data_IF_097252030461
#
_entry.id   IF_097252030461
#
_cell.length_a   1.000
_cell.length_b   1.000
_cell.length_c   1.000
_cell.angle_alpha   90.00
_cell.angle_beta   90.00
_cell.angle_gamma   90.00
#
_symmetry.space_group_name_H-M   'P 1'
#
loop_
_entity.id
_entity.type
_entity.pdbx_description
1 polymer ?
#
# COMPACT_ATOMS: atom_id res chain seq x y z
N UNK A 1 36.28 6.92 -2.00
CA UNK A 1 34.95 7.32 -1.47
C UNK A 1 33.86 6.20 -2.06
N UNK A 2 33.37 5.34 -1.37
CA UNK A 2 32.00 4.13 -1.62
C UNK A 2 30.61 5.32 -1.45
N UNK A 3 30.51 6.25 -2.63
CA UNK A 3 28.63 6.44 -2.70
C UNK A 3 28.29 4.91 -2.52
N UNK A 4 27.88 4.73 -1.73
CA UNK A 4 26.90 3.21 -1.48
C UNK A 4 25.67 3.96 -1.90
N UNK A 5 25.06 4.01 -3.09
CA UNK A 5 23.40 4.74 -3.37
C UNK A 5 22.47 4.46 -2.54
N UNK A 6 22.03 4.98 -1.54
CA UNK A 6 20.91 4.56 -0.52
C UNK A 6 20.05 4.19 -1.50
N UNK A 7 19.10 3.48 -1.25
CA UNK A 7 18.02 2.77 -1.99
C UNK A 7 16.84 4.13 -1.80
N UNK A 8 15.48 4.26 -2.98
CA UNK A 8 14.36 5.04 -2.51
C UNK A 8 14.19 4.95 -0.96
N UNK A 9 13.82 3.89 -0.30
CA UNK A 9 13.32 3.85 0.38
C UNK A 9 14.36 4.73 1.91
N UNK A 10 15.54 4.29 2.05
CA UNK A 10 16.58 4.78 2.56
C UNK A 10 16.44 6.25 2.07
N UNK A 11 16.24 6.71 1.31
CA UNK A 11 16.27 8.40 1.01
C UNK A 11 14.96 8.84 1.32
N UNK A 12 13.91 8.34 1.33
CA UNK A 12 12.50 9.33 1.74
C UNK A 12 11.57 8.54 2.43
N UNK A 13 12.16 7.44 3.50
CA UNK A 13 11.33 6.79 4.82
C UNK A 13 10.66 7.93 5.51
N UNK A 14 11.46 8.99 6.28
CA UNK A 14 10.64 10.06 6.98
C UNK A 14 9.13 10.07 5.69
N UNK A 15 9.73 10.57 4.89
CA UNK A 15 8.00 11.35 4.33
C UNK A 15 7.42 10.12 3.41
N UNK A 16 7.69 9.00 3.75
CA UNK A 16 7.15 7.85 2.99
C UNK A 16 6.14 7.50 4.69
N UNK A 17 6.62 7.44 6.04
CA UNK A 17 6.26 7.42 7.19
C UNK A 17 5.36 8.63 7.26
N UNK A 18 5.60 9.72 7.21
CA UNK A 18 4.48 11.02 7.60
C UNK A 18 3.35 11.01 6.43
N UNK A 19 3.61 10.30 5.32
CA UNK A 19 2.01 10.00 4.34
C UNK A 19 1.10 8.77 4.79
N UNK A 20 1.62 8.05 5.66
CA UNK A 20 1.20 6.67 6.64
C UNK A 20 0.88 7.35 7.25
N UNK A 21 1.17 8.63 8.25
CA UNK A 21 0.20 9.21 9.34
C UNK A 21 -0.75 10.34 8.73
N UNK A 22 -1.32 10.31 7.65
CA UNK A 22 -2.12 11.14 7.10
C UNK A 22 -3.66 10.48 7.33
N UNK A 23 -4.57 11.13 7.66
CA UNK A 23 -6.13 10.70 7.59
C UNK A 23 -6.78 11.62 6.68
N UNK A 24 -7.03 12.16 6.27
CA UNK A 24 -7.47 13.28 5.20
C UNK A 24 -7.37 13.65 3.40
N UNK A 25 -8.05 13.46 2.86
CA UNK A 25 -8.02 13.02 1.53
C UNK A 25 -7.30 14.22 1.08
N UNK A 26 -7.35 15.81 1.48
CA UNK A 26 -7.20 16.84 1.44
C UNK A 26 -5.20 16.94 1.78
N UNK A 27 -5.21 16.34 2.50
CA UNK A 27 -3.58 16.80 3.61
C UNK A 27 -3.07 15.34 2.85
N UNK A 28 -3.44 14.35 2.37
CA UNK A 28 -2.95 13.12 1.74
C UNK A 28 -2.85 13.84 0.41
N UNK A 29 -3.78 14.37 -0.58
CA UNK A 29 -3.68 14.57 -2.10
C UNK A 29 -2.31 16.01 -2.11
N UNK A 30 -2.09 16.87 -0.46
CA UNK A 30 -1.30 17.58 -1.10
C UNK A 30 0.01 17.44 -1.09
N UNK A 31 -0.08 16.82 0.31
CA UNK A 31 1.21 16.02 0.41
C UNK A 31 1.75 15.23 -0.83
N UNK A 32 1.09 14.55 -1.77
CA UNK A 32 1.63 13.86 -2.86
C UNK A 32 1.84 14.41 -3.62
N UNK A 33 0.90 16.04 -3.69
CA UNK A 33 1.42 16.70 -4.83
C UNK A 33 2.42 18.00 -4.45
N UNK A 34 3.51 17.89 -3.55
CA UNK A 34 4.60 18.45 -3.24
C UNK A 34 5.60 17.56 -3.01
N UNK A 35 5.37 16.08 -3.16
CA UNK A 35 6.20 15.39 -3.06
C UNK A 35 5.88 13.70 -4.44
N UNK A 36 5.71 14.39 -5.69
CA UNK A 36 5.13 13.65 -6.81
C UNK A 36 5.37 11.88 -6.60
N UNK A 37 7.50 12.25 -6.85
CA UNK A 37 8.06 11.00 -6.85
C UNK A 37 7.93 10.19 -5.34
N UNK A 38 6.90 10.36 -4.53
CA UNK A 38 6.28 9.10 -3.59
C UNK A 38 4.99 8.26 -4.23
N UNK A 39 4.91 8.67 -5.52
CA UNK A 39 4.04 7.96 -5.76
C UNK A 39 4.09 6.73 -6.79
N UNK A 40 4.50 5.92 -5.88
CA UNK A 40 4.98 4.86 -6.61
C UNK A 40 5.26 3.25 -5.87
N UNK A 41 5.16 2.52 -6.06
CA UNK A 41 5.16 0.64 -5.78
C UNK A 41 6.02 1.02 -4.65
N UNK A 42 7.39 1.31 -4.51
CA UNK A 42 7.91 0.95 -3.59
C UNK A 42 7.37 1.52 -2.06
N UNK A 43 6.97 2.64 -2.37
CA UNK A 43 5.97 3.39 -1.15
C UNK A 43 4.86 2.36 -0.91
N UNK A 44 4.29 2.03 -1.42
CA UNK A 44 3.35 1.08 -1.24
C UNK A 44 3.69 0.50 -0.73
N UNK A 45 4.43 -0.75 -1.05
CA UNK A 45 5.29 -1.98 -0.53
C UNK A 45 5.64 -1.60 0.79
N UNK A 46 6.74 -0.76 0.95
CA UNK A 46 6.99 -0.19 2.49
C UNK A 46 5.99 -0.40 3.35
N UNK A 47 4.57 0.95 2.91
CA UNK A 47 3.88 1.02 3.97
C UNK A 47 3.27 -0.58 4.72
N UNK A 48 2.67 -1.73 3.35
CA UNK A 48 1.99 -2.94 3.61
C UNK A 48 2.80 -3.16 4.46
N UNK A 49 4.13 -3.40 4.85
CA UNK A 49 5.28 -3.74 5.41
C UNK A 49 5.13 -3.50 6.77
N UNK A 50 5.58 -1.91 6.58
CA UNK A 50 4.76 -1.43 8.07
C UNK A 50 3.82 -1.69 8.72
N UNK A 51 2.74 -1.95 7.91
CA UNK A 51 1.38 -2.45 8.75
C UNK A 51 1.41 -4.01 9.23
N UNK A 52 2.22 -4.91 8.70
CA UNK A 52 2.81 -6.29 9.58
C UNK A 52 3.65 -5.75 10.84
N UNK A 53 4.59 -5.26 10.82
CA UNK A 53 5.42 -4.99 11.95
C UNK A 53 4.38 -4.44 13.20
N UNK A 54 3.91 -3.49 12.58
CA UNK A 54 3.24 -2.43 13.43
C UNK A 54 1.93 -3.99 14.62
N UNK A 55 1.41 -4.37 13.50
CA UNK A 55 0.72 -5.87 13.97
C UNK A 55 1.51 -6.70 14.93
N UNK A 56 2.65 -7.14 14.54
CA UNK A 56 3.61 -8.13 15.49
C UNK A 56 4.02 -7.37 16.08
N UNK A 57 4.37 -6.00 16.35
CA UNK A 57 4.31 -5.11 17.37
C UNK A 57 3.19 -4.99 18.24
N UNK A 58 1.93 -5.02 18.22
CA UNK A 58 0.84 -5.06 19.03
C UNK A 58 0.40 -3.42 18.65
N UNK A 59 0.81 -2.55 17.96
CA UNK A 59 0.11 -1.12 17.64
C UNK A 59 -1.07 -1.18 16.95
N UNK A 60 -1.94 -2.00 17.11
CA UNK A 60 -2.69 -1.82 16.66
C UNK A 60 -3.67 -0.84 16.02
N UNK A 61 -3.80 0.21 16.58
CA UNK A 61 -4.72 1.42 16.24
C UNK A 61 -3.86 2.46 15.17
N UNK A 62 -2.14 2.48 15.61
CA UNK A 62 -1.06 2.87 14.38
C UNK A 62 -1.30 1.88 13.13
N UNK A 63 -1.59 0.61 13.36
CA UNK A 63 -1.39 -0.17 11.89
C UNK A 63 -2.69 0.07 11.25
N UNK A 64 -4.04 0.21 11.50
CA UNK A 64 -5.32 0.99 11.06
C UNK A 64 -5.09 1.88 10.29
N UNK A 65 -3.96 3.28 10.77
CA UNK A 65 -3.72 4.50 10.40
C UNK A 65 -3.06 4.20 9.27
N UNK A 66 -1.90 3.67 9.56
CA UNK A 66 -1.24 3.24 8.27
C UNK A 66 -1.62 2.48 7.09
N UNK A 67 -2.62 1.32 7.58
CA UNK A 67 -2.87 0.64 6.64
C UNK A 67 -4.00 1.27 5.75
N UNK A 68 -5.15 2.34 6.39
CA UNK A 68 -5.94 3.36 5.49
C UNK A 68 -4.85 4.05 4.06
N UNK A 69 -3.47 4.60 4.42
CA UNK A 69 -2.54 5.22 3.29
C UNK A 69 -2.25 3.97 2.94
N UNK A 70 -1.82 2.95 2.95
CA UNK A 70 -1.37 1.78 1.83
C UNK A 70 -1.88 2.09 0.95
N UNK A 71 -3.41 1.39 1.36
CA UNK A 71 -4.52 1.11 0.19
C UNK A 71 -4.60 2.18 -0.98
N UNK A 72 -4.69 3.50 0.27
CA UNK A 72 -5.03 4.85 -0.62
C UNK A 72 -3.62 4.89 -2.24
N UNK A 73 -2.40 4.63 -1.36
CA UNK A 73 -1.02 4.12 -2.58
C UNK A 73 -1.82 3.23 -3.67
N UNK A 74 -1.77 2.12 -3.00
CA UNK A 74 -2.44 0.98 -3.91
C UNK A 74 -3.08 0.98 -4.92
N UNK A 75 -4.43 1.66 -4.53
CA UNK A 75 -5.56 2.16 -5.37
C UNK A 75 -4.99 3.11 -6.22
N UNK A 76 -4.28 4.26 -6.05
CA UNK A 76 -3.84 5.46 -7.21
C UNK A 76 -3.20 4.38 -8.16
N UNK A 77 -2.19 3.82 -7.59
CA UNK A 77 -1.34 2.60 -8.32
C UNK A 77 -1.84 1.93 -9.67
N UNK A 78 -3.25 1.34 -8.48
CA UNK A 78 -4.13 -0.17 -9.68
C UNK A 78 -4.81 1.03 -10.72
N UNK A 79 -5.56 2.46 -10.63
CA UNK A 79 -6.08 3.31 -11.45
C UNK A 79 -5.55 3.99 -12.46
N UNK A 80 -3.91 3.92 -12.20
CA UNK A 80 -2.81 3.98 -13.37
C UNK A 80 -2.99 3.25 -14.30
N UNK A 81 -2.41 2.02 -13.38
CA UNK A 81 -2.39 0.48 -14.41
C UNK A 81 -3.75 0.48 -15.29
N UNK A 82 -5.06 0.45 -14.94
CA UNK A 82 -6.21 0.30 -15.64
C UNK A 82 -6.09 1.26 -16.53
N UNK A 83 -5.60 2.68 -16.23
CA UNK A 83 -5.61 3.63 -17.39
C UNK A 83 -4.23 3.58 -18.06
N UNK A 84 -3.47 2.66 -18.14
CA UNK A 84 -2.21 2.89 -18.85
C UNK A 84 -1.84 4.30 -18.53
N UNK A 85 -1.44 4.76 -17.63
CA UNK A 85 -0.75 5.80 -17.73
C UNK A 85 0.34 6.37 -16.20
N UNK A 86 1.03 7.12 -16.01
CA UNK A 86 1.86 7.01 -14.64
C UNK A 86 1.28 7.15 -13.69
N UNK A 87 1.24 6.87 -12.10
CA UNK A 87 0.55 6.84 -11.15
C UNK A 87 0.92 9.01 -11.05
N UNK A 88 1.78 9.25 -10.75
CA UNK A 88 2.02 10.61 -10.80
C UNK A 88 1.44 11.64 -11.71
N UNK A 89 1.19 11.11 -12.58
CA UNK A 89 -0.10 11.69 -13.33
C UNK A 89 -1.45 11.51 -13.11
N UNK A 90 -1.94 11.02 -12.40
CA UNK A 90 -3.57 9.95 -12.39
C UNK A 90 -3.45 10.54 -11.20
N UNK A 91 -2.81 10.48 -9.68
CA UNK A 91 -3.25 10.75 -8.23
C UNK A 91 -4.67 11.42 -8.15
N UNK A 92 -4.27 12.43 -8.49
CA UNK A 92 -5.48 13.21 -8.17
C UNK A 92 -6.55 12.91 -8.62
N UNK A 93 -6.97 12.46 -9.58
CA UNK A 93 -8.23 11.54 -9.71
C UNK A 93 -9.15 10.66 -9.03
N UNK A 94 -7.79 9.75 -8.47
CA UNK A 94 -8.20 9.43 -7.14
C UNK A 94 -8.93 9.88 -5.73
N UNK A 95 -8.31 11.34 -5.31
CA UNK A 95 -8.84 11.79 -4.76
C UNK A 95 -10.78 12.75 -4.54
N UNK A 96 -10.17 13.07 -6.16
CA UNK A 96 -11.46 13.41 -6.84
C UNK A 96 -12.80 12.26 -6.47
N UNK A 97 -12.43 11.11 -7.25
CA UNK A 97 -13.67 10.41 -6.92
C UNK A 97 -13.89 9.63 -5.53
N UNK A 98 -12.83 9.69 -4.70
CA UNK A 98 -12.96 8.77 -3.35
C UNK A 98 -13.83 10.33 -2.95
N UNK A 99 -13.57 11.91 -3.10
CA UNK A 99 -14.36 13.19 -1.97
C UNK A 99 -15.52 12.92 -2.79
N UNK A 100 -15.76 13.04 -3.76
CA UNK A 100 -17.25 12.50 -4.78
C UNK A 100 -18.00 11.98 -4.04
N UNK A 101 -17.35 10.99 -3.45
CA UNK A 101 -18.66 9.50 -2.71
C UNK A 101 -18.89 8.96 -3.70
N UNK A 102 -18.59 8.24 -4.62
CA UNK A 102 -18.72 7.14 -5.77
C UNK A 102 -19.14 6.60 -5.32
N UNK A 103 -20.33 5.49 -5.13
CA UNK A 103 -20.68 5.04 -4.09
C UNK A 103 -20.42 3.15 -4.04
N UNK A 104 -20.03 3.09 -5.59
CA UNK A 104 -19.23 1.71 -5.80
C UNK A 104 -17.92 1.52 -5.14
N UNK A 105 -17.11 2.80 -5.70
CA UNK A 105 -15.87 2.95 -5.63
C UNK A 105 -15.11 3.09 -3.82
N UNK A 106 -15.83 3.83 -3.01
CA UNK A 106 -15.55 4.49 -1.88
C UNK A 106 -15.84 3.08 -0.86
N UNK A 107 -16.83 2.07 -1.46
CA UNK A 107 -17.29 0.68 -0.86
C UNK A 107 -16.46 -0.30 -0.93
N UNK A 108 -16.52 -0.48 -2.54
CA UNK A 108 -15.09 -1.19 -2.43
C UNK A 108 -13.59 -0.70 -2.08
N UNK A 109 -13.25 0.74 -1.75
CA UNK A 109 -12.64 0.83 -0.93
C UNK A 109 -12.14 0.41 0.31
N UNK A 110 -13.47 0.82 1.45
CA UNK A 110 -13.51 0.51 2.63
C UNK A 110 -14.06 -1.61 2.78
N UNK A 111 -14.49 -2.12 1.90
CA UNK A 111 -14.26 -3.27 1.93
C UNK A 111 -12.86 -3.60 1.95
N UNK A 112 -11.84 -3.45 0.91
CA UNK A 112 -10.57 -4.10 0.89
C UNK A 112 -9.72 -3.60 1.77
N UNK A 113 -10.12 -2.39 2.19
CA UNK A 113 -9.54 -2.17 3.87
C UNK A 113 -9.70 -3.21 4.71
N UNK A 114 -11.20 -3.46 5.17
CA UNK A 114 -11.26 -4.14 5.97
C UNK A 114 -10.36 -5.81 5.74
N UNK A 115 -10.77 -5.86 4.40
CA UNK A 115 -10.11 -7.43 4.23
C UNK A 115 -8.46 -7.62 4.14
N UNK A 116 -8.04 -6.23 4.06
CA UNK A 116 -6.57 -5.87 4.31
C UNK A 116 -5.79 -6.23 5.84
N UNK A 117 -6.98 -5.22 6.97
CA UNK A 117 -6.84 -5.01 8.30
C UNK A 117 -6.56 -6.80 8.86
N UNK A 118 -7.98 -7.42 8.27
CA UNK A 118 -7.97 -8.99 8.64
C UNK A 118 -6.97 -10.00 8.35
N UNK A 119 -6.20 -9.90 7.03
CA UNK A 119 -4.90 -10.38 6.56
C UNK A 119 -3.93 -10.17 7.00
N UNK A 120 -3.45 -8.73 7.43
CA UNK A 120 -2.68 -8.41 8.72
C UNK A 120 -2.18 -9.16 9.80
N UNK A 121 -4.23 -8.92 10.42
CA UNK A 121 -3.91 -9.44 11.70
C UNK A 121 -4.00 -11.22 11.59
N UNK A 122 -4.41 -11.96 11.23
CA UNK A 122 -4.06 -13.01 10.76
C UNK A 122 -2.64 -13.83 10.49
N UNK A 123 -2.00 -13.24 9.51
CA UNK A 123 -0.78 -13.70 9.16
C UNK A 123 0.27 -12.88 10.82
N UNK A 124 0.16 -12.08 11.29
CA UNK A 124 0.57 -12.31 12.98
C UNK A 124 0.28 -13.24 13.91
N UNK A 125 -0.86 -13.81 13.54
CA UNK A 125 -1.18 -15.12 14.52
C UNK A 125 -0.24 -16.50 14.05
N UNK A 126 0.02 -16.23 12.74
CA UNK A 126 0.82 -17.51 12.51
C UNK A 126 1.88 -17.83 13.01
N UNK A 127 2.11 -19.10 12.88
CA UNK A 127 3.65 -19.27 13.63
C UNK A 127 4.90 -18.97 13.27
N UNK A 128 5.09 -18.36 11.78
CA UNK A 128 5.77 -17.72 10.76
C UNK A 128 6.58 -16.25 11.48
N UNK A 129 5.64 -15.90 12.16
CA UNK A 129 5.92 -14.41 12.86
C UNK A 129 6.28 -14.34 14.28
N UNK A 130 6.04 -15.17 14.80
CA UNK A 130 6.39 -15.62 16.26
C UNK A 130 8.17 -15.47 16.67
N UNK A 131 8.80 -15.98 15.55
CA UNK A 131 10.23 -16.04 15.35
C UNK A 131 11.20 -14.82 15.37
N UNK A 132 10.43 -13.98 14.71
CA UNK A 132 10.79 -11.80 14.81
C UNK A 132 11.02 -11.51 16.05
N UNK A 133 10.37 -11.51 17.50
CA UNK A 133 10.60 -11.52 18.63
C UNK A 133 11.77 -10.76 19.87
N UNK A 134 12.63 -10.77 19.03
CA UNK A 134 14.04 -10.55 19.89
C UNK A 134 14.67 -9.53 19.53
N UNK A 135 14.77 -8.14 20.21
CA UNK A 135 15.74 -7.43 20.43
C UNK A 135 15.83 -5.89 19.40
N UNK A 136 15.51 -5.04 19.92
CA UNK A 136 16.48 -3.65 19.43
C UNK A 136 15.92 -2.50 18.68
N UNK A 137 14.91 -1.81 19.61
CA UNK A 137 14.91 0.03 19.33
C UNK A 137 15.91 0.64 18.28
N UNK A 138 16.13 0.19 17.70
CA UNK A 138 16.87 0.79 15.96
C UNK A 138 16.52 0.36 14.80
N UNK A 139 16.12 -0.58 14.76
CA UNK A 139 15.57 -1.51 13.20
C UNK A 139 15.22 -0.78 12.67
N UNK A 140 15.55 0.60 11.91
CA UNK A 140 14.29 0.29 10.50
C UNK A 140 15.32 1.42 9.51
N UNK A 141 16.10 1.27 9.65
CA UNK A 141 17.54 1.62 8.39
C UNK A 141 18.17 0.46 8.22
N UNK A 142 17.63 -0.98 8.88
CA UNK A 142 17.92 -2.66 8.63
C UNK A 142 16.66 -3.07 8.29
N UNK A 143 15.98 -3.08 8.22
CA UNK A 143 14.55 -3.60 7.53
C UNK A 143 14.77 -3.84 5.87
N UNK A 144 15.40 -2.89 4.78
CA UNK A 144 16.41 -2.93 3.99
C UNK A 144 17.04 -3.94 3.94
N UNK A 145 17.96 -4.38 4.75
CA UNK A 145 19.01 -4.81 4.48
C UNK A 145 18.91 -6.51 5.16
N UNK A 146 18.06 -6.82 6.34
CA UNK A 146 17.15 -8.50 6.36
C UNK A 146 16.14 -8.86 5.48
N UNK A 147 15.69 -7.70 4.49
CA UNK A 147 14.66 -8.34 3.90
C UNK A 147 15.08 -8.83 2.85
N UNK A 148 16.19 -8.45 1.90
CA UNK A 148 16.94 -8.98 0.91
C UNK A 148 17.52 -10.87 0.96
N UNK A 149 17.52 -10.79 3.05
CA UNK A 149 17.63 -12.25 3.02
C UNK A 149 17.00 -13.08 3.42
N UNK A 150 15.48 -12.46 3.29
CA UNK A 150 14.19 -13.39 3.83
C UNK A 150 13.66 -13.56 2.59
N UNK A 151 13.83 -13.12 1.44
CA UNK A 151 13.46 -14.03 -0.08
C UNK A 151 13.61 -15.01 -0.23
N UNK A 152 14.49 -15.93 0.75
CA UNK A 152 14.69 -16.92 0.31
C UNK A 152 14.05 -18.40 1.46
N UNK A 153 13.53 -17.90 2.65
CA UNK A 153 12.72 -19.15 3.40
C UNK A 153 11.47 -18.30 3.84
N UNK A 154 10.15 -17.87 3.35
CA UNK A 154 9.12 -17.91 3.88
C UNK A 154 7.79 -17.73 3.04
N UNK A 155 7.79 -18.85 2.14
CA UNK A 155 6.23 -19.33 1.78
C UNK A 155 5.01 -18.39 1.79
N UNK A 156 4.76 -19.13 3.04
CA UNK A 156 3.65 -18.36 3.61
C UNK A 156 3.71 -16.67 3.55
N UNK A 157 4.41 -16.02 4.13
CA UNK A 157 4.19 -14.58 4.23
C UNK A 157 4.56 -14.32 2.55
N UNK A 158 5.30 -14.71 1.58
CA UNK A 158 5.07 -14.18 0.40
C UNK A 158 3.78 -14.56 -0.21
N UNK A 159 2.92 -15.33 0.17
CA UNK A 159 1.60 -15.91 -0.38
C UNK A 159 0.73 -14.49 0.27
N UNK A 160 0.48 -14.07 1.41
CA UNK A 160 0.03 -12.95 2.35
C UNK A 160 0.24 -11.79 1.46
N UNK A 161 1.47 -11.59 1.03
CA UNK A 161 1.97 -10.38 0.39
C UNK A 161 1.46 -9.92 -0.88
N UNK A 162 1.71 -11.43 -1.58
CA UNK A 162 0.61 -11.22 -3.27
C UNK A 162 -0.57 -10.85 -3.28
N UNK A 163 -1.08 -11.89 -2.05
CA UNK A 163 -2.42 -11.72 -2.48
C UNK A 163 -2.77 -10.20 -1.82
N UNK A 164 -2.49 -9.35 -1.16
CA UNK A 164 -2.77 -8.34 -1.08
C UNK A 164 -2.43 -7.26 -1.93
N UNK A 165 -1.47 -7.63 -2.63
CA UNK A 165 -1.80 -6.73 -4.09
C UNK A 165 -2.57 -7.27 -5.50
N UNK A 166 -2.40 -8.33 -5.25
CA UNK A 166 -3.47 -9.01 -6.61
C UNK A 166 -4.88 -8.97 -6.60
N UNK A 167 -5.47 -8.28 -5.75
CA UNK A 167 -6.93 -8.82 -5.04
C UNK A 167 -7.88 -7.49 -5.77
N UNK A 168 -7.23 -6.49 -6.81
CA UNK A 168 -7.94 -5.17 -6.69
C UNK A 168 -8.28 -5.31 -8.56
N UNK A 169 -7.62 -5.51 -8.81
CA UNK A 169 -7.51 -5.95 -10.49
C UNK A 169 -9.06 -6.26 -11.29
N UNK A 170 -9.81 -7.33 -10.42
CA UNK A 170 -11.12 -7.69 -10.42
C UNK A 170 -12.45 -6.43 -11.07
N UNK A 171 -12.00 -5.93 -9.70
CA UNK A 171 -13.24 -4.81 -9.49
C UNK A 171 -13.12 -3.21 -10.19
N UNK A 172 -12.34 -3.20 -11.11
CA UNK A 172 -12.14 -2.08 -11.97
C UNK A 172 -12.63 -1.90 -13.32
N UNK A 173 -12.86 -3.02 -13.88
CA UNK A 173 -13.60 -4.08 -15.02
C UNK A 173 -14.84 -3.56 -15.31
N UNK A 174 -16.09 -2.54 -14.34
CA UNK A 174 -17.40 -2.56 -14.54
C UNK A 174 -17.93 -1.86 -15.32
N UNK A 175 -17.28 -0.64 -16.81
CA UNK A 175 -17.73 0.35 -16.99
C UNK A 175 -17.46 0.36 -18.38
N UNK A 176 -17.34 -0.98 -18.97
CA UNK A 176 -17.68 -1.02 -20.36
C UNK A 176 -18.86 -1.72 -20.75
N UNK A 177 -20.07 -1.44 -21.36
CA UNK A 177 -20.90 -1.98 -21.64
C UNK A 177 -20.96 -1.94 -23.60
N UNK A 178 -20.48 -3.12 -24.26
CA UNK A 178 -20.78 -3.22 -25.45
C UNK A 178 -22.13 -2.45 -26.22
N UNK A 179 -22.11 -1.50 -26.84
CA UNK A 179 -23.36 -0.34 -27.52
C UNK A 179 -23.60 -2.00 -28.80
N UNK A 180 -24.85 -2.40 -28.26
CA UNK A 180 -25.80 -3.19 -29.75
C UNK A 180 -25.72 -2.06 -30.48
N UNK A 181 -24.80 -2.65 -31.68
CA UNK A 181 -24.99 -2.36 -33.03
C UNK A 181 -26.57 -2.99 -33.51
N UNK A 182 -27.35 -2.26 -34.14
CA UNK A 182 -28.68 -2.41 -34.34
C UNK A 182 -28.35 -2.92 -35.99
N UNK A 183 -28.61 -3.97 -36.46
CA UNK A 183 -28.61 -4.22 -38.28
C UNK A 183 -29.96 -3.63 -38.76
N UNK A 184 -29.12 -3.19 -39.85
CA UNK A 184 -30.40 -2.73 -41.14
C UNK A 184 -29.34 -3.00 -42.24
#
# INVERSE_FOLDING_TARGET
DEDISKSFIQKHEQKIRYFGMLGRWDDSQRFLSDHPYLVCEETAKYLILWCFHLEAEQKRALMEQIAHQALVMQFIIEMARSCNVDPRGCFRLFFQKAKAGEEGYLEAFKTELEAFKSRVRICSQSQGFQAMSVENSSVYSGIVEGLESLSQNANDLQGCINRSVFNLSSMLQKDEEPKMMDTV
#
